data_IF_140238506144
#
_entry.id   IF_140238506144
#
_cell.length_a   1.000
_cell.length_b   1.000
_cell.length_c   1.000
_cell.angle_alpha   90.00
_cell.angle_beta   90.00
_cell.angle_gamma   90.00
#
_symmetry.space_group_name_H-M   'P 1'
#
loop_
_entity.id
_entity.type
_entity.pdbx_description
1 polymer ?
#
# COMPACT_ATOMS: atom_id res chain seq x y z
N UNK A 1 17.74 3.33 3.84
CA UNK A 1 17.29 3.65 2.85
C UNK A 1 16.29 5.31 3.20
N UNK A 2 16.61 6.24 2.26
CA UNK A 2 15.86 7.54 2.53
C UNK A 2 14.03 7.04 1.43
N UNK A 3 13.12 6.55 2.13
CA UNK A 3 11.64 6.21 1.58
C UNK A 3 10.88 7.58 1.71
N UNK A 4 10.50 8.16 0.75
CA UNK A 4 9.39 9.21 0.65
C UNK A 4 8.05 8.50 0.09
N UNK A 5 6.94 9.67 -0.46
CA UNK A 5 5.62 8.72 -1.06
C UNK A 5 5.42 10.09 -1.38
N UNK A 6 5.31 9.55 -2.88
CA UNK A 6 4.92 10.66 -3.54
C UNK A 6 3.37 11.15 -3.57
N UNK A 7 2.78 12.65 -3.86
CA UNK A 7 1.16 13.25 -3.73
C UNK A 7 0.48 12.75 -5.19
N UNK A 8 1.29 12.16 -5.70
CA UNK A 8 0.04 11.39 -6.99
C UNK A 8 -0.75 10.63 -6.46
N UNK A 9 -2.20 10.84 -7.59
CA UNK A 9 -3.07 10.17 -6.73
C UNK A 9 -2.86 8.08 -7.28
N UNK A 10 -3.27 7.86 -6.63
CA UNK A 10 -3.05 6.31 -6.52
C UNK A 10 -3.46 5.74 -7.46
N UNK A 11 -3.93 4.94 -8.70
CA UNK A 11 -4.38 4.32 -9.38
C UNK A 11 -5.14 3.12 -9.13
N UNK A 12 -6.28 2.59 -9.41
CA UNK A 12 -7.14 1.21 -9.46
C UNK A 12 -6.63 0.70 -10.61
N UNK A 13 -6.02 -0.75 -10.55
CA UNK A 13 -6.61 -1.68 -11.29
C UNK A 13 -7.35 -3.22 -11.04
N UNK A 14 -8.17 -3.14 -12.12
CA UNK A 14 -9.15 -3.83 -11.84
C UNK A 14 -8.63 -5.06 -12.66
N UNK A 15 -7.56 -5.11 -13.21
CA UNK A 15 -7.18 -6.94 -13.84
C UNK A 15 -6.35 -7.34 -12.53
N UNK A 16 -5.67 -6.75 -12.20
CA UNK A 16 -4.83 -7.08 -10.87
C UNK A 16 -6.07 -6.90 -9.54
N UNK A 17 -6.56 -6.21 -9.29
CA UNK A 17 -7.67 -5.87 -8.05
C UNK A 17 -6.60 -5.36 -6.92
N UNK A 18 -6.39 -3.92 -7.52
CA UNK A 18 -4.99 -3.88 -6.30
C UNK A 18 -4.83 -2.14 -7.16
N UNK A 19 -4.49 -1.26 -5.78
CA UNK A 19 -4.06 0.03 -5.45
C UNK A 19 -2.53 0.49 -6.14
N UNK A 20 -2.57 0.67 -7.27
CA UNK A 20 -1.25 1.41 -7.63
C UNK A 20 -0.79 2.99 -6.68
N UNK A 21 0.54 3.32 -6.21
CA UNK A 21 0.70 4.24 -5.96
C UNK A 21 2.42 4.20 -5.66
N UNK A 22 3.15 5.60 -5.37
CA UNK A 22 4.37 5.85 -6.27
C UNK A 22 5.41 5.96 -4.56
N UNK A 23 6.22 5.39 -4.76
CA UNK A 23 6.93 5.48 -3.45
C UNK A 23 8.41 6.65 -4.12
N UNK A 24 9.24 6.53 -3.09
CA UNK A 24 9.96 7.58 -3.92
C UNK A 24 11.38 6.92 -3.02
N UNK A 25 12.67 6.72 -3.27
CA UNK A 25 13.36 5.71 -2.87
C UNK A 25 14.52 6.25 -3.53
N UNK A 26 15.11 6.97 -1.74
CA UNK A 26 16.84 7.38 -2.56
C UNK A 26 16.25 8.60 -3.61
N UNK A 27 15.00 9.07 -3.95
CA UNK A 27 14.27 9.89 -4.99
C UNK A 27 13.79 9.17 -6.33
N UNK A 28 14.37 8.36 -6.72
CA UNK A 28 13.94 6.87 -7.76
C UNK A 28 12.44 6.60 -7.50
N UNK A 29 11.45 6.89 -8.54
CA UNK A 29 10.19 6.36 -8.32
C UNK A 29 10.38 5.17 -8.22
N UNK A 30 9.21 4.30 -7.16
CA UNK A 30 9.17 2.97 -7.28
C UNK A 30 7.71 2.79 -6.80
N UNK A 31 7.24 1.67 -7.89
CA UNK A 31 5.49 1.86 -8.27
C UNK A 31 5.39 0.45 -7.03
N UNK A 32 4.14 0.95 -6.08
CA UNK A 32 4.34 -0.75 -5.18
C UNK A 32 2.73 -0.35 -5.47
N UNK A 33 2.06 -1.27 -4.75
CA UNK A 33 0.70 -1.86 -5.03
C UNK A 33 0.28 -2.77 -3.65
N UNK A 34 -0.76 -2.44 -3.05
CA UNK A 34 -1.88 -3.02 -2.17
C UNK A 34 -3.37 -3.61 -2.85
N UNK A 35 -3.38 -5.08 -2.80
CA UNK A 35 -4.48 -5.62 -3.12
C UNK A 35 -5.46 -5.65 -2.47
N UNK A 36 -6.34 -5.94 -3.14
CA UNK A 36 -7.82 -5.79 -3.00
C UNK A 36 -8.39 -6.18 -0.98
N UNK A 37 -7.52 -7.66 -1.32
CA UNK A 37 -7.99 -8.23 0.13
C UNK A 37 -7.28 -7.86 0.98
N UNK A 38 -6.05 -7.11 0.85
CA UNK A 38 -5.44 -6.76 2.02
C UNK A 38 -6.52 -5.34 2.61
N UNK A 39 -6.78 -4.48 1.59
CA UNK A 39 -7.89 -3.28 1.59
C UNK A 39 -9.12 -3.79 2.17
N UNK A 40 -9.94 -5.08 1.95
CA UNK A 40 -10.89 -5.95 2.81
C UNK A 40 -10.52 -5.84 4.10
N UNK A 41 -9.55 -6.69 4.44
CA UNK A 41 -9.17 -7.38 5.63
C UNK A 41 -8.97 -6.39 6.37
N UNK A 42 -7.84 -5.49 6.73
CA UNK A 42 -7.45 -4.71 7.32
C UNK A 42 -7.90 -2.76 7.25
N UNK A 43 -8.39 -2.56 6.02
CA UNK A 43 -8.64 -1.14 5.77
C UNK A 43 -10.25 -1.10 5.61
N UNK A 44 -11.20 -1.71 5.94
CA UNK A 44 -12.54 -2.07 5.78
C UNK A 44 -12.99 -1.63 4.65
N UNK A 45 -12.31 -1.95 3.53
CA UNK A 45 -13.42 -1.55 2.23
C UNK A 45 -14.56 -3.10 1.94
N UNK A 46 -15.16 -2.42 1.68
CA UNK A 46 -16.56 -3.29 1.45
C UNK A 46 -16.73 -4.29 0.61
N UNK A 47 -16.04 -4.11 -0.78
CA UNK A 47 -16.11 -5.06 -1.66
C UNK A 47 -14.46 -4.62 -2.92
N UNK A 48 -13.90 -5.49 -3.45
CA UNK A 48 -12.90 -5.45 -4.09
C UNK A 48 -14.14 -4.43 -5.32
N UNK A 49 -14.37 -3.35 -5.40
CA UNK A 49 -15.08 -2.42 -6.26
C UNK A 49 -13.98 -0.92 -6.19
N UNK A 50 -13.72 -0.60 -6.94
CA UNK A 50 -12.83 0.76 -7.09
C UNK A 50 -13.45 1.69 -6.15
N UNK A 51 -14.73 2.19 -5.80
CA UNK A 51 -15.95 3.11 -4.79
C UNK A 51 -15.41 2.31 -3.40
N UNK A 52 -15.14 1.07 -3.13
CA UNK A 52 -14.45 0.82 -1.99
C UNK A 52 -13.24 0.65 -1.40
N UNK A 53 -12.34 0.31 -2.47
CA UNK A 53 -11.02 0.42 -2.24
C UNK A 53 -10.59 1.56 -2.34
N UNK A 54 -10.52 2.47 -2.99
CA UNK A 54 -9.98 3.99 -3.21
C UNK A 54 -10.33 4.09 -1.45
N UNK A 55 -11.59 5.05 -1.26
CA UNK A 55 -11.40 5.50 0.54
C UNK A 55 -11.17 4.84 1.31
N UNK A 56 -10.98 3.33 1.15
CA UNK A 56 -10.11 2.46 2.14
C UNK A 56 -8.90 3.04 2.17
N UNK A 57 -8.15 3.00 1.11
CA UNK A 57 -6.78 3.03 0.61
C UNK A 57 -6.45 4.58 1.57
N UNK A 58 -7.27 5.87 0.99
CA UNK A 58 -6.78 7.09 1.62
C UNK A 58 -7.09 7.11 2.87
N UNK A 59 -7.90 6.27 3.79
CA UNK A 59 -7.83 6.73 5.12
C UNK A 59 -6.95 6.10 5.83
N UNK A 60 -6.23 4.79 5.25
CA UNK A 60 -5.40 3.70 5.41
C UNK A 60 -4.01 4.38 5.06
N UNK A 61 -4.06 5.54 4.48
CA UNK A 61 -2.68 5.56 3.56
C UNK A 61 -1.52 5.58 4.45
N UNK A 62 -1.41 6.23 6.16
CA UNK A 62 -0.65 6.31 6.70
C UNK A 62 0.16 4.97 7.40
N UNK A 63 -0.88 4.01 7.64
CA UNK A 63 -0.10 2.38 7.86
C UNK A 63 0.30 1.73 6.89
N UNK A 64 -0.43 2.29 5.37
CA UNK A 64 -0.16 1.23 4.28
C UNK A 64 1.14 1.90 4.11
N UNK A 65 1.78 3.33 3.76
CA UNK A 65 2.79 4.02 3.69
C UNK A 65 4.11 3.06 4.74
N UNK A 66 3.71 3.25 5.97
CA UNK A 66 4.39 2.68 7.05
C UNK A 66 5.23 1.27 6.64
N UNK A 67 4.20 0.62 6.62
CA UNK A 67 4.47 -1.26 5.99
C UNK A 67 4.88 -1.09 4.58
N UNK A 68 4.54 -0.73 3.72
CA UNK A 68 5.35 0.11 2.40
C UNK A 68 6.99 0.41 2.85
N UNK A 69 7.20 0.94 3.44
CA UNK A 69 8.49 1.72 3.73
C UNK A 69 9.66 0.82 4.49
N UNK A 70 8.91 -0.20 5.42
CA UNK A 70 9.66 -1.69 5.69
C UNK A 70 10.21 -2.40 5.03
N UNK A 71 8.83 -2.88 4.32
CA UNK A 71 8.96 -3.81 3.18
C UNK A 71 10.00 -3.36 1.86
N UNK A 72 10.19 -1.71 1.42
CA UNK A 72 11.14 -1.55 0.68
C UNK A 72 12.40 -2.00 1.54
N UNK A 73 12.68 -1.19 2.78
CA UNK A 73 14.03 -1.39 3.24
C UNK A 73 14.23 -2.70 2.94
N UNK A 74 13.96 -3.72 3.53
CA UNK A 74 13.81 -5.03 3.90
C UNK A 74 14.62 -5.51 2.50
N UNK A 75 13.95 -4.88 1.09
CA UNK A 75 13.58 -5.93 -0.18
C UNK A 75 15.22 -4.97 -0.95
N UNK A 76 15.82 -4.07 -0.09
CA UNK A 76 16.18 -3.32 -0.89
C UNK A 76 15.84 -2.48 -2.24
N UNK A 77 14.74 -1.44 -1.85
CA UNK A 77 13.96 -0.99 -2.80
C UNK A 77 13.40 -1.19 -3.92
N UNK A 78 13.14 -2.26 -4.21
CA UNK A 78 12.49 -3.16 -5.41
C UNK A 78 10.85 -2.95 -5.38
N UNK A 79 10.32 -3.10 -5.91
CA UNK A 79 8.47 -2.92 -6.21
C UNK A 79 7.94 -4.02 -5.46
N UNK A 80 6.98 -3.26 -4.06
CA UNK A 80 6.84 -4.13 -3.86
C UNK A 80 4.74 -4.16 -3.88
N UNK A 81 4.36 -5.32 -3.53
CA UNK A 81 3.06 -6.10 -3.64
C UNK A 81 2.18 -5.92 -2.24
N UNK A 82 1.46 -5.28 -1.42
CA UNK A 82 1.02 -5.60 -0.18
C UNK A 82 -0.08 -6.24 0.09
N UNK A 83 -0.18 -7.23 0.10
CA UNK A 83 -0.73 -8.87 0.44
C UNK A 83 -1.28 -8.15 1.76
N UNK A 84 -2.45 -8.71 2.23
CA UNK A 84 -2.58 -8.96 3.68
C UNK A 84 -1.83 -9.63 4.64
N UNK A 85 -1.48 -10.67 4.59
CA UNK A 85 0.28 -11.46 5.06
C UNK A 85 1.29 -10.65 5.55
N UNK A 86 0.90 -9.22 4.98
CA UNK A 86 2.42 -8.00 5.44
C UNK A 86 1.59 -7.49 6.64
N UNK A 87 0.56 -7.05 6.58
CA UNK A 87 -0.05 -6.44 7.77
C UNK A 87 -0.17 -7.07 8.79
N UNK A 88 -0.63 -8.40 8.71
CA UNK A 88 -0.41 -9.19 10.41
C UNK A 88 0.64 -9.47 10.53
N UNK A 89 1.75 -9.32 10.31
CA UNK A 89 3.02 -9.44 10.77
C UNK A 89 3.62 -8.40 11.74
N UNK A 90 3.34 -6.98 10.34
CA UNK A 90 3.55 -5.62 11.14
C UNK A 90 3.13 -5.19 12.00
N UNK A 91 2.35 -5.78 12.98
CA UNK A 91 2.07 -5.57 14.33
C UNK A 91 1.78 -4.31 14.53
N UNK A 92 1.58 -3.19 13.87
CA UNK A 92 0.95 -1.75 14.27
C UNK A 92 0.14 -1.47 14.45
N UNK A 93 -0.46 -1.67 16.17
CA UNK A 93 -1.89 -1.40 16.61
C UNK A 93 -2.09 -0.20 16.57
N UNK A 94 -2.81 0.82 16.12
CA UNK A 94 -3.33 1.87 16.20
C UNK A 94 -3.81 2.32 17.67
N UNK A 95 -2.80 3.39 18.40
CA UNK A 95 -3.31 3.64 19.47
C UNK A 95 -4.58 4.19 19.95
#
# INVERSE_FOLDING_TARGET
>A
MHITFSEERPVFDGDDLAIHFTALVDGEAVVCSISAEALEDHFGAASAREEDLMPAFESGSARIRAVCAEALDDNGGQPVVLRSGLFRVAGLEPE
#
